data_IF_954694978906
#
_entry.id   IF_954694978906
#
_cell.length_a   1.000
_cell.length_b   1.000
_cell.length_c   1.000
_cell.angle_alpha   90.00
_cell.angle_beta   90.00
_cell.angle_gamma   90.00
#
_symmetry.space_group_name_H-M   'P 1'
#
loop_
_entity.id
_entity.type
_entity.pdbx_description
1 polymer ?
#
# COMPACT_ATOMS: atom_id res chain seq x y z
N UNK A 1 -3.16 18.56 -12.85
CA UNK A 1 -3.60 17.47 -13.12
C UNK A 1 -2.90 16.18 -13.69
N UNK A 2 -2.62 15.41 -13.21
CA UNK A 2 -1.45 14.34 -13.37
C UNK A 2 -1.47 13.89 -14.48
N UNK A 3 -2.92 13.71 -14.96
CA UNK A 3 -3.62 13.29 -16.48
C UNK A 3 -3.38 11.36 -16.57
N UNK A 4 -3.15 10.75 -15.54
CA UNK A 4 -3.24 9.18 -15.39
C UNK A 4 -4.49 9.01 -14.90
N UNK A 5 -4.74 7.70 -15.61
CA UNK A 5 -6.74 7.05 -15.68
C UNK A 5 -6.40 5.84 -13.98
N UNK A 6 -7.33 5.97 -13.40
CA UNK A 6 -7.26 4.62 -12.45
C UNK A 6 -6.97 3.70 -12.85
N UNK A 7 -6.29 2.97 -12.53
CA UNK A 7 -6.31 1.16 -13.02
C UNK A 7 -8.01 0.36 -12.46
N UNK A 8 -8.21 -0.43 -13.13
CA UNK A 8 -8.98 -1.28 -12.38
C UNK A 8 -8.76 -2.06 -10.96
N UNK A 9 -10.28 -2.38 -10.44
CA UNK A 9 -9.95 -2.95 -9.15
C UNK A 9 -8.82 -3.88 -8.54
N UNK A 10 -8.47 -4.37 -9.57
CA UNK A 10 -7.36 -5.29 -9.61
C UNK A 10 -5.65 -4.86 -9.71
N UNK A 11 -5.80 -3.68 -9.82
CA UNK A 11 -4.53 -3.32 -9.59
C UNK A 11 -3.60 -3.89 -9.23
N UNK A 12 -2.35 -3.95 -10.24
CA UNK A 12 -1.12 -4.80 -9.34
C UNK A 12 -0.16 -3.54 -9.32
N UNK A 13 0.25 -2.96 -8.03
CA UNK A 13 1.24 -1.69 -8.01
C UNK A 13 2.61 -2.25 -8.47
N UNK A 14 3.26 -1.88 -9.23
CA UNK A 14 4.49 -2.27 -9.62
C UNK A 14 5.81 -0.59 -9.67
N UNK A 15 5.19 0.18 -9.28
CA UNK A 15 5.90 1.71 -8.72
C UNK A 15 5.26 2.48 -7.93
N UNK A 16 5.77 3.06 -6.94
CA UNK A 16 4.74 3.45 -5.87
C UNK A 16 6.24 4.87 -5.57
N UNK A 17 4.97 6.36 -5.69
CA UNK A 17 5.89 7.72 -5.35
C UNK A 17 4.76 8.25 -4.39
N UNK A 18 5.17 9.35 -4.43
CA UNK A 18 5.28 10.60 -3.45
C UNK A 18 3.62 10.80 -3.94
N UNK A 19 3.06 10.75 -4.79
CA UNK A 19 1.67 10.84 -6.02
C UNK A 19 0.88 9.37 -5.55
N UNK A 20 1.56 8.68 -4.98
CA UNK A 20 0.56 7.22 -5.17
C UNK A 20 1.06 6.01 -5.16
N UNK A 21 -0.07 4.97 -5.65
CA UNK A 21 0.73 3.90 -6.34
C UNK A 21 0.68 3.67 -7.63
N UNK A 22 1.14 2.99 -8.73
CA UNK A 22 0.82 2.88 -9.68
C UNK A 22 1.35 1.60 -10.27
N UNK A 23 -0.02 1.32 -11.15
CA UNK A 23 -0.27 -0.06 -11.73
C UNK A 23 0.38 0.45 -13.55
N UNK A 24 0.61 -0.63 -14.29
CA UNK A 24 0.62 -0.68 -15.44
C UNK A 24 -0.81 -1.76 -15.75
N UNK A 25 -1.60 -1.31 -16.97
CA UNK A 25 -3.03 -2.07 -17.33
C UNK A 25 -3.19 -1.80 -18.64
N UNK A 26 -3.39 -2.98 -19.18
CA UNK A 26 -3.72 -3.22 -20.81
C UNK A 26 -2.00 -1.88 -21.50
N UNK A 27 -1.00 -2.12 -20.82
CA UNK A 27 0.11 -1.39 -21.13
C UNK A 27 0.14 -0.09 -21.33
N UNK A 28 -0.48 0.93 -20.07
CA UNK A 28 -0.34 2.20 -19.97
C UNK A 28 -0.65 2.35 -18.37
N UNK A 29 0.10 3.29 -18.39
CA UNK A 29 0.51 3.85 -16.65
C UNK A 29 -0.74 4.09 -16.03
N UNK A 30 -1.56 3.99 -15.16
CA UNK A 30 -2.34 4.04 -14.19
C UNK A 30 -2.47 4.35 -12.65
N UNK A 31 -3.19 5.23 -11.81
CA UNK A 31 -3.18 4.69 -10.63
C UNK A 31 -4.11 3.72 -10.00
N UNK A 32 -3.30 3.36 -9.33
CA UNK A 32 -3.55 1.94 -8.29
C UNK A 32 -4.91 2.76 -6.95
N UNK A 33 -5.55 3.55 -7.22
CA UNK A 33 -6.17 4.56 -6.30
C UNK A 33 -7.67 3.83 -5.54
N UNK A 34 -7.91 2.46 -6.47
CA UNK A 34 -9.20 1.93 -5.88
C UNK A 34 -9.02 0.54 -5.01
N UNK A 35 -7.75 -0.31 -5.06
CA UNK A 35 -7.38 -0.90 -4.12
C UNK A 35 -7.22 -0.09 -2.13
N UNK A 36 -8.45 -0.56 -1.74
CA UNK A 36 -8.29 -0.67 -0.32
C UNK A 36 -6.62 -0.70 0.36
N UNK A 37 -6.18 0.44 0.45
CA UNK A 37 -4.66 0.20 0.52
C UNK A 37 -4.74 -0.69 2.02
N UNK A 38 -3.84 -2.20 1.26
CA UNK A 38 -3.53 -3.39 1.74
C UNK A 38 -2.34 -3.48 1.68
N UNK A 39 -1.67 -1.93 1.50
CA UNK A 39 -0.14 -2.18 1.20
C UNK A 39 0.51 -1.15 1.95
N UNK A 40 0.43 -1.92 3.75
CA UNK A 40 1.43 -0.93 4.74
C UNK A 40 2.96 -0.52 4.00
N UNK A 41 3.11 0.44 4.66
CA UNK A 41 4.62 1.20 4.42
C UNK A 41 5.33 0.07 4.09
N UNK A 42 6.54 0.65 2.47
CA UNK A 42 7.18 -0.20 1.86
C UNK A 42 8.24 -0.16 3.13
N UNK A 43 8.39 0.81 3.60
CA UNK A 43 9.73 0.53 4.63
C UNK A 43 9.38 -0.63 5.50
N UNK A 44 8.32 -0.95 5.90
CA UNK A 44 7.95 -2.15 6.90
C UNK A 44 8.00 -3.81 6.06
N UNK A 45 7.63 -3.60 4.60
CA UNK A 45 7.72 -4.37 3.95
C UNK A 45 9.37 -4.85 3.42
N UNK A 46 10.40 -3.82 3.42
CA UNK A 46 11.61 -3.96 3.53
C UNK A 46 12.35 -4.45 4.60
N UNK A 47 11.72 -4.28 5.72
CA UNK A 47 12.27 -4.83 7.04
C UNK A 47 11.61 -6.73 6.96
N UNK A 48 10.97 -6.92 5.92
CA UNK A 48 10.48 -8.16 5.91
C UNK A 48 9.48 -8.45 6.75
N UNK A 49 8.86 -7.48 7.37
CA UNK A 49 6.66 -7.51 7.76
C UNK A 49 5.87 -7.61 6.92
N UNK A 50 4.94 -8.60 6.92
CA UNK A 50 3.95 -8.32 6.51
C UNK A 50 3.08 -6.96 6.35
N UNK A 51 1.97 -6.77 5.55
CA UNK A 51 0.78 -5.98 6.19
C UNK A 51 -0.28 -6.72 7.12
N UNK A 52 -0.78 -6.07 7.70
CA UNK A 52 -1.68 -6.38 8.71
C UNK A 52 -3.21 -7.05 7.72
N UNK A 53 -4.21 -7.85 8.16
CA UNK A 53 -5.05 -8.26 7.32
C UNK A 53 -6.33 -7.48 7.28
N UNK A 54 -6.25 -7.03 8.27
CA UNK A 54 -7.26 -6.16 8.94
C UNK A 54 -7.13 -5.08 7.37
N UNK A 55 -8.40 -4.38 7.57
CA UNK A 55 -8.51 -3.34 6.70
C UNK A 55 -8.18 -1.89 7.86
N UNK A 56 -8.75 -2.33 9.06
CA UNK A 56 -9.36 -1.48 9.92
C UNK A 56 -8.15 -1.02 11.14
N UNK A 57 -6.80 -1.74 10.63
CA UNK A 57 -5.71 -1.92 11.30
C UNK A 57 -5.39 -0.93 12.73
N UNK A 58 -5.35 -1.70 13.55
CA UNK A 58 -5.61 -0.67 14.86
C UNK A 58 -4.11 -0.78 15.15
N UNK A 59 -3.68 1.06 15.32
CA UNK A 59 -2.06 1.30 15.08
C UNK A 59 -1.46 1.00 16.81
N UNK A 60 -0.98 0.25 16.90
CA UNK A 60 -0.22 -0.20 18.07
C UNK A 60 0.87 0.50 18.21
N UNK A 61 1.70 1.05 17.53
CA UNK A 61 2.89 1.67 17.40
C UNK A 61 3.48 2.47 16.20
N UNK A 62 4.20 3.59 16.45
CA UNK A 62 4.50 4.55 15.02
C UNK A 62 6.19 4.74 14.99
N UNK A 63 6.77 4.27 13.99
CA UNK A 63 7.68 5.08 13.58
C UNK A 63 8.06 5.73 12.14
N UNK A 64 9.57 5.88 11.94
CA UNK A 64 10.22 6.17 10.71
C UNK A 64 9.38 5.10 9.49
N UNK A 65 9.84 3.98 9.91
CA UNK A 65 8.85 2.54 8.55
C UNK A 65 7.64 3.05 8.54
N UNK A 66 6.68 3.24 9.73
CA UNK A 66 5.12 3.47 9.25
C UNK A 66 4.26 3.45 10.43
N UNK A 67 2.92 3.07 10.54
CA UNK A 67 2.22 2.77 11.40
C UNK A 67 2.08 0.82 10.97
N UNK A 68 1.79 0.83 12.50
CA UNK A 68 2.71 -0.82 12.98
C UNK A 68 1.17 -0.79 13.72
N UNK A 69 0.74 -2.29 13.57
CA UNK A 69 -0.76 -3.15 14.16
C UNK A 69 0.21 -4.51 14.59
N UNK A 70 -0.97 -4.95 15.84
CA UNK A 70 -0.25 -6.08 15.85
C UNK A 70 -1.96 -6.88 15.91
N UNK A 71 -1.98 -8.09 14.89
CA UNK A 71 -3.12 -9.14 15.25
C UNK A 71 -1.81 -10.59 15.65
N UNK A 72 -1.55 -11.48 15.01
CA UNK A 72 -1.19 -12.70 15.23
C UNK A 72 0.25 -12.68 15.34
N UNK A 73 0.88 -11.07 14.53
CA UNK A 73 2.60 -11.39 14.16
C UNK A 73 2.52 -9.93 13.98
N UNK A 74 3.42 -8.88 14.34
CA UNK A 74 4.13 -7.67 13.45
C UNK A 74 3.40 -7.11 12.49
N UNK A 75 2.66 -6.17 12.25
CA UNK A 75 2.37 -6.38 10.70
C UNK A 75 2.26 -4.73 10.52
N UNK A 76 2.63 -4.35 9.43
CA UNK A 76 2.05 -2.84 9.24
C UNK A 76 0.45 -2.51 8.75
N UNK A 77 -0.20 -1.19 8.89
CA UNK A 77 -1.05 -1.06 8.88
C UNK A 77 -0.51 0.53 7.54
N UNK A 78 -1.39 0.00 6.91
CA UNK A 78 -1.93 1.63 5.99
C UNK A 78 -2.75 1.30 4.68
#
# INVERSE_FOLDING_TARGET
SQGYSCCSSDCVTIYSDVSGNWGVENGDWCGCINKPNTKCSSKILALGYSCCADPNCEVYFQDESGDWGYESDWCGCG
#
